data_IF_581074000540
#
_entry.id   IF_581074000540
#
_cell.length_a   1.000
_cell.length_b   1.000
_cell.length_c   1.000
_cell.angle_alpha   90.00
_cell.angle_beta   90.00
_cell.angle_gamma   90.00
#
_symmetry.space_group_name_H-M   'P 1'
#
loop_
_entity.id
_entity.type
_entity.pdbx_description
1 polymer ?
#
# COMPACT_ATOMS: atom_id res chain seq x y z
N UNK A 1 -12.69 30.16 8.29
CA UNK A 1 -12.30 29.11 9.29
C UNK A 1 -12.97 27.62 8.55
N UNK A 2 -13.80 27.68 8.18
CA UNK A 2 -14.39 25.78 7.53
C UNK A 2 -13.10 25.59 6.85
N UNK A 3 -12.25 26.30 5.76
CA UNK A 3 -11.25 25.55 4.59
C UNK A 3 -10.46 24.59 4.85
N UNK A 4 -9.73 25.43 6.54
CA UNK A 4 -8.62 25.14 6.99
C UNK A 4 -9.18 23.28 7.75
N UNK A 5 -10.41 23.39 8.29
CA UNK A 5 -10.77 22.07 9.05
C UNK A 5 -10.87 21.15 7.85
N UNK A 6 -11.79 21.29 6.65
CA UNK A 6 -11.77 20.21 5.77
C UNK A 6 -10.46 20.08 4.51
N UNK A 7 -9.32 20.86 5.06
CA UNK A 7 -8.36 20.51 4.04
C UNK A 7 -7.48 19.60 5.18
N UNK A 8 -7.35 19.69 6.89
CA UNK A 8 -6.59 18.98 7.38
C UNK A 8 -7.16 17.50 7.62
N UNK A 9 -8.72 17.36 7.44
CA UNK A 9 -9.31 15.94 7.14
C UNK A 9 -9.25 15.24 5.73
N UNK A 10 -9.70 16.30 4.61
CA UNK A 10 -8.53 15.25 3.74
C UNK A 10 -6.94 15.15 3.52
N UNK A 11 -5.98 15.61 4.05
CA UNK A 11 -4.86 15.10 4.50
C UNK A 11 -4.59 13.93 5.25
N UNK A 12 -5.00 14.26 6.70
CA UNK A 12 -5.30 12.52 7.07
C UNK A 12 -6.26 11.32 6.68
N UNK A 13 -7.32 11.54 5.77
CA UNK A 13 -7.30 10.47 5.12
C UNK A 13 -6.85 9.86 4.38
N UNK A 14 -5.81 10.81 3.36
CA UNK A 14 -5.11 10.72 2.49
C UNK A 14 -3.32 10.11 3.36
N UNK A 15 -2.61 10.63 3.91
CA UNK A 15 -2.43 9.83 5.32
C UNK A 15 -2.70 8.50 5.52
N UNK A 16 -3.61 8.25 6.14
CA UNK A 16 -4.18 6.88 6.50
C UNK A 16 -4.05 5.91 5.05
N UNK A 17 -4.80 6.60 3.79
CA UNK A 17 -4.65 6.01 3.15
C UNK A 17 -3.60 5.15 2.14
N UNK A 18 -2.45 6.33 2.23
CA UNK A 18 -1.28 6.05 1.98
C UNK A 18 -0.30 5.14 2.98
N UNK A 19 -0.58 5.11 4.32
CA UNK A 19 0.35 4.61 5.15
C UNK A 19 -0.61 2.92 4.93
N UNK A 20 -1.86 2.85 4.90
CA UNK A 20 -2.34 1.22 4.27
C UNK A 20 -1.69 0.85 2.72
N UNK A 21 -1.45 1.44 2.35
CA UNK A 21 -0.89 1.01 1.21
C UNK A 21 0.64 0.27 1.33
N UNK A 22 1.20 2.00 2.02
CA UNK A 22 2.60 1.34 2.43
C UNK A 22 2.83 -0.12 3.59
N UNK A 23 1.73 -0.05 4.15
CA UNK A 23 1.74 -1.36 5.26
C UNK A 23 1.81 -2.87 4.05
N UNK A 24 0.42 -2.46 3.14
CA UNK A 24 0.68 -3.68 2.58
C UNK A 24 2.04 -4.16 1.17
N UNK A 25 2.14 -2.89 1.24
CA UNK A 25 3.49 -3.46 0.35
C UNK A 25 4.04 -3.53 0.66
N UNK A 26 4.58 -3.30 2.09
CA UNK A 26 6.20 -3.93 2.85
C UNK A 26 5.78 -5.52 3.23
N UNK A 27 4.69 -5.56 3.55
CA UNK A 27 3.96 -7.62 3.68
C UNK A 27 4.12 -8.47 2.85
N UNK A 28 4.17 -7.81 1.42
CA UNK A 28 3.92 -8.38 0.44
C UNK A 28 5.44 -8.50 -0.48
N UNK A 29 6.06 -7.50 -0.02
CA UNK A 29 7.39 -7.33 -0.36
C UNK A 29 8.34 -8.36 0.56
N UNK A 30 8.01 -8.56 1.56
CA UNK A 30 8.93 -9.08 2.81
C UNK A 30 8.74 -10.36 2.25
N UNK A 31 6.92 -11.17 2.47
CA UNK A 31 6.86 -12.16 1.94
C UNK A 31 7.32 -12.60 0.58
N UNK A 32 7.60 -11.86 -0.21
CA UNK A 32 7.98 -12.71 -1.68
C UNK A 32 9.43 -12.49 -1.54
N UNK A 33 10.58 -11.74 -0.70
CA UNK A 33 12.05 -11.91 0.04
C UNK A 33 11.99 -13.42 0.66
N UNK A 34 10.73 -13.80 1.52
CA UNK A 34 10.88 -14.32 2.27
C UNK A 34 10.60 -15.78 1.45
N UNK A 35 10.24 -15.90 0.22
CA UNK A 35 10.12 -16.85 -0.47
C UNK A 35 11.02 -16.83 -1.43
N UNK A 36 11.56 -15.98 -2.24
CA UNK A 36 12.56 -16.13 -3.04
C UNK A 36 13.58 -14.90 -2.38
N UNK A 37 14.31 -16.16 -2.54
CA UNK A 37 15.83 -15.91 -1.42
C UNK A 37 17.57 -15.53 -2.25
N UNK A 38 17.32 -15.67 -3.62
CA UNK A 38 18.14 -15.76 -4.69
C UNK A 38 17.81 -14.52 -5.64
N UNK A 39 18.21 -13.59 -5.11
CA UNK A 39 17.42 -11.96 -5.70
C UNK A 39 18.71 -11.16 -6.39
N UNK A 40 18.50 -10.61 -7.29
CA UNK A 40 19.79 -9.75 -8.33
C UNK A 40 18.57 -8.45 -7.78
N UNK A 41 19.15 -7.44 -8.13
CA UNK A 41 19.14 -6.24 -8.04
C UNK A 41 17.38 -5.60 -9.09
N UNK A 42 17.36 -6.39 -10.15
CA UNK A 42 16.50 -6.25 -11.37
C UNK A 42 15.69 -6.75 -10.44
N UNK A 43 15.48 -7.92 -9.77
CA UNK A 43 14.37 -8.78 -9.31
C UNK A 43 13.89 -8.10 -7.92
N UNK A 44 14.56 -7.23 -7.49
CA UNK A 44 14.34 -6.70 -6.68
C UNK A 44 13.14 -5.86 -6.50
N UNK A 45 13.30 -4.83 -7.80
CA UNK A 45 12.93 -4.17 -8.07
C UNK A 45 11.65 -4.23 -8.94
N UNK A 46 11.49 -5.19 -9.85
CA UNK A 46 10.14 -6.05 -9.83
C UNK A 46 9.51 -5.91 -9.08
N UNK A 47 10.20 -7.28 -7.53
CA UNK A 47 9.23 -7.25 -6.67
C UNK A 47 8.53 -6.48 -5.87
N UNK A 48 9.56 -5.36 -5.83
CA UNK A 48 9.06 -3.92 -4.91
C UNK A 48 8.34 -3.50 -6.05
N UNK A 49 8.18 -3.12 -7.61
CA UNK A 49 7.24 -3.02 -8.09
C UNK A 49 5.49 -3.90 -7.88
N UNK A 50 5.34 -4.91 -8.26
CA UNK A 50 4.92 -6.04 -8.40
C UNK A 50 4.04 -5.90 -6.93
N UNK A 51 4.29 -5.66 -6.30
CA UNK A 51 4.01 -6.27 -4.33
C UNK A 51 3.46 -4.73 -4.06
N UNK A 52 3.51 -3.60 -4.72
CA UNK A 52 3.04 -2.51 -4.67
C UNK A 52 1.18 -2.13 -5.87
N UNK A 53 1.67 -2.75 -6.64
CA UNK A 53 0.40 -3.26 -7.64
C UNK A 53 -0.24 -4.05 -6.46
N UNK A 54 -0.30 -4.97 -6.11
CA UNK A 54 -0.89 -6.08 -5.06
C UNK A 54 -1.28 -5.20 -3.59
N UNK A 55 -0.45 -4.59 -3.39
CA UNK A 55 -0.88 -2.91 -1.91
C UNK A 55 -1.87 -2.34 -2.47
N UNK A 56 -2.31 -2.37 -3.60
CA UNK A 56 -3.40 -1.06 -3.94
C UNK A 56 -4.31 -2.20 -4.22
N UNK A 57 -4.51 -3.08 -5.13
CA UNK A 57 -5.45 -4.53 -5.09
C UNK A 57 -6.07 -4.71 -3.94
N UNK A 58 -5.00 -5.16 -2.73
CA UNK A 58 -5.37 -5.28 -1.37
C UNK A 58 -6.17 -4.47 -0.57
N UNK A 59 -5.93 -3.22 -0.92
CA UNK A 59 -6.50 -2.38 -0.26
C UNK A 59 -7.79 -2.00 -0.97
N UNK A 60 -8.05 -2.10 -2.25
CA UNK A 60 -9.52 -1.89 -3.04
C UNK A 60 -10.17 -3.30 -2.45
N UNK A 61 -10.12 -4.15 -1.95
CA UNK A 61 -10.36 -5.57 -1.92
C UNK A 61 -11.25 -5.54 -0.60
N UNK A 62 -10.33 -4.84 -0.04
CA UNK A 62 -10.74 -4.39 1.84
C UNK A 62 -11.95 -3.62 1.43
N UNK A 63 -11.61 -2.59 0.95
CA UNK A 63 -12.65 -1.45 0.56
C UNK A 63 -13.93 -1.93 0.48
N UNK A 64 -13.74 -2.65 -0.89
CA UNK A 64 -15.16 -3.50 -1.11
C UNK A 64 -15.90 -4.69 -0.36
N UNK A 65 -15.21 -5.02 0.70
CA UNK A 65 -15.54 -5.62 1.29
C UNK A 65 -16.30 -5.25 2.54
N UNK A 66 -15.42 -4.38 3.18
CA UNK A 66 -16.50 -3.34 4.00
C UNK A 66 -17.43 -2.39 3.67
N UNK A 67 -17.96 -2.70 2.17
CA UNK A 67 -18.91 -1.61 1.75
C UNK A 67 -20.08 -2.40 1.72
N UNK A 68 -20.51 -3.50 1.70
CA UNK A 68 -21.39 -4.33 1.85
C UNK A 68 -22.07 -4.59 3.10
#
# INVERSE_FOLDING_TARGET
>A
MTRRTAFLHALSDFLLALFEVLAWWAVLAVLWLVFISAVDALELVLGAAVALVGAVAARAARRAAGAR
#
